data_IF_527638521243
#
_entry.id   IF_527638521243
#
_cell.length_a   1.000
_cell.length_b   1.000
_cell.length_c   1.000
_cell.angle_alpha   90.00
_cell.angle_beta   90.00
_cell.angle_gamma   90.00
#
_symmetry.space_group_name_H-M   'P 1'
#
loop_
_entity.id
_entity.type
_entity.pdbx_description
1 polymer ?
#
# COMPACT_ATOMS: atom_id res chain seq x y z
N UNK A 1 -3.81 -11.52 26.24
CA UNK A 1 -4.03 -11.14 25.16
C UNK A 1 -5.20 -11.61 24.32
N UNK A 2 -6.43 -11.15 23.93
CA UNK A 2 -7.61 -12.01 23.14
C UNK A 2 -7.07 -12.31 21.96
N UNK A 3 -7.18 -13.40 20.81
CA UNK A 3 -7.64 -13.50 19.82
C UNK A 3 -8.67 -12.41 19.14
N UNK A 4 -7.85 -11.70 18.00
CA UNK A 4 -9.65 -10.89 17.11
C UNK A 4 -9.91 -12.59 16.59
N UNK A 5 -11.26 -12.21 16.93
CA UNK A 5 -12.45 -13.90 16.47
C UNK A 5 -12.48 -14.00 14.77
N UNK A 6 -11.93 -14.97 14.54
CA UNK A 6 -11.76 -15.17 13.48
C UNK A 6 -12.94 -14.76 12.23
N UNK A 7 -14.50 -14.87 12.68
CA UNK A 7 -15.30 -14.47 12.52
C UNK A 7 -15.43 -13.23 12.03
N UNK A 8 -15.15 -12.37 13.05
CA UNK A 8 -15.38 -10.71 12.95
C UNK A 8 -14.27 -10.79 11.93
N UNK A 9 -12.99 -10.93 11.39
CA UNK A 9 -12.03 -10.92 10.78
C UNK A 9 -12.48 -11.38 9.18
N UNK A 10 -13.29 -12.57 8.97
CA UNK A 10 -14.08 -12.81 8.04
C UNK A 10 -15.43 -11.98 7.24
N UNK A 11 -15.96 -11.30 8.64
CA UNK A 11 -16.99 -10.68 8.02
C UNK A 11 -16.37 -9.59 7.34
N UNK A 12 -15.62 -8.71 8.47
CA UNK A 12 -14.75 -7.20 7.92
C UNK A 12 -14.31 -7.80 6.69
N UNK A 13 -13.44 -8.70 6.00
CA UNK A 13 -12.75 -9.25 4.86
C UNK A 13 -13.98 -8.77 3.71
N UNK A 14 -14.80 -9.40 4.05
CA UNK A 14 -15.99 -9.85 2.87
C UNK A 14 -16.74 -8.40 3.03
N UNK A 15 -17.26 -7.37 3.69
CA UNK A 15 -17.76 -6.54 3.46
C UNK A 15 -16.34 -5.38 3.23
N UNK A 16 -15.30 -5.55 3.07
CA UNK A 16 -14.12 -4.81 2.42
C UNK A 16 -14.36 -5.20 0.36
N UNK A 17 -14.36 -6.56 0.25
CA UNK A 17 -14.67 -7.19 -0.73
C UNK A 17 -15.48 -6.06 -2.08
N UNK A 18 -16.35 -5.99 -1.15
CA UNK A 18 -17.57 -5.36 -2.08
C UNK A 18 -17.05 -3.81 -1.97
N UNK A 19 -16.64 -3.29 -0.77
CA UNK A 19 -16.13 -1.88 -0.97
C UNK A 19 -14.97 -1.40 -2.00
N UNK A 20 -14.33 -2.49 -2.34
CA UNK A 20 -13.00 -1.87 -3.21
C UNK A 20 -13.31 -3.02 -4.77
N UNK A 21 -14.13 -2.67 -5.61
CA UNK A 21 -14.58 -3.37 -6.67
C UNK A 21 -12.98 -3.71 -7.67
N UNK A 22 -13.03 -5.02 -8.17
CA UNK A 22 -12.00 -5.89 -9.11
C UNK A 22 -10.99 -4.69 -9.29
N UNK A 23 -9.97 -4.09 -8.27
CA UNK A 23 -8.51 -3.03 -9.12
C UNK A 23 -7.42 -3.60 -9.09
N UNK A 24 -7.36 -5.25 -9.59
CA UNK A 24 -6.36 -5.97 -10.40
C UNK A 24 -5.38 -5.38 -10.93
N UNK A 25 -4.05 -5.36 -11.25
CA UNK A 25 -3.77 -4.93 -12.09
C UNK A 25 -3.05 -6.09 -12.91
N UNK A 26 -3.82 -5.16 -14.58
CA UNK A 26 -3.32 -6.00 -15.69
C UNK A 26 -1.66 -5.58 -16.02
N UNK A 27 -0.67 -6.43 -16.34
CA UNK A 27 0.74 -6.05 -16.69
C UNK A 27 0.94 -6.81 -18.10
N UNK A 28 1.15 -5.67 -18.81
CA UNK A 28 1.96 -5.95 -20.19
C UNK A 28 3.30 -5.98 -19.99
N UNK A 29 3.80 -6.97 -21.31
CA UNK A 29 5.25 -7.00 -21.49
C UNK A 29 6.37 -5.33 -21.30
N UNK A 30 5.52 -4.39 -21.41
CA UNK A 30 6.27 -3.23 -21.17
C UNK A 30 6.10 -2.81 -20.22
N UNK A 31 5.78 -3.11 -19.27
CA UNK A 31 5.67 -3.22 -17.59
C UNK A 31 7.27 -3.69 -16.73
N UNK A 32 7.26 -5.04 -17.69
CA UNK A 32 8.19 -5.92 -17.69
C UNK A 32 9.92 -5.56 -17.19
N UNK A 33 10.22 -3.94 -17.82
CA UNK A 33 11.15 -2.80 -17.40
C UNK A 33 11.63 -2.46 -15.96
N UNK A 34 10.44 -2.94 -15.61
CA UNK A 34 10.72 -2.41 -13.70
C UNK A 34 11.04 -3.68 -12.96
N UNK A 35 11.49 -4.56 -13.97
CA UNK A 35 11.86 -5.92 -12.83
C UNK A 35 13.53 -6.03 -12.53
N UNK A 36 14.34 -5.51 -13.72
CA UNK A 36 15.44 -5.21 -12.81
C UNK A 36 15.82 -4.10 -12.26
N UNK A 37 15.24 -3.34 -12.37
CA UNK A 37 15.35 -1.84 -11.64
C UNK A 37 15.03 -1.95 -10.05
N UNK A 38 13.91 -2.68 -9.84
CA UNK A 38 12.99 -3.04 -8.43
C UNK A 38 13.80 -4.17 -8.09
N UNK A 39 14.82 -4.97 -8.35
CA UNK A 39 15.29 -5.85 -8.14
C UNK A 39 16.47 -5.22 -7.67
N UNK A 40 17.08 -4.74 -8.11
CA UNK A 40 18.72 -3.78 -7.81
C UNK A 40 18.33 -3.08 -7.12
N UNK A 41 16.97 -2.49 -6.42
CA UNK A 41 17.18 -1.91 -5.63
C UNK A 41 17.09 -3.04 -3.85
N UNK A 42 15.97 -3.48 -4.16
CA UNK A 42 15.86 -4.94 -3.40
C UNK A 42 17.12 -5.30 -2.38
N UNK A 43 18.14 -5.45 -3.33
CA UNK A 43 19.62 -5.99 -3.14
C UNK A 43 20.18 -4.57 -2.59
N UNK A 44 19.97 -3.78 -1.88
CA UNK A 44 20.42 -2.56 -1.07
C UNK A 44 19.92 -2.36 0.37
N UNK A 45 20.47 -1.80 0.82
CA UNK A 45 20.24 -1.68 2.42
C UNK A 45 18.77 -0.66 2.86
N UNK A 46 18.09 -1.69 3.84
CA UNK A 46 16.99 -0.85 4.05
C UNK A 46 16.82 0.58 4.23
N UNK A 47 18.10 0.89 4.53
CA UNK A 47 18.18 2.39 4.96
C UNK A 47 18.42 3.02 3.85
N UNK A 48 18.25 2.74 2.45
CA UNK A 48 18.72 3.31 1.91
C UNK A 48 17.63 3.94 0.72
N UNK A 49 17.57 4.63 -0.14
CA UNK A 49 16.41 5.25 -1.08
C UNK A 49 17.33 5.13 -2.78
N UNK A 50 16.86 3.97 -3.25
CA UNK A 50 17.41 3.52 -5.31
C UNK A 50 17.10 4.36 -5.75
N UNK A 51 17.76 5.00 -6.89
CA UNK A 51 17.36 5.75 -7.69
C UNK A 51 17.60 4.79 -9.20
N UNK A 52 16.47 4.28 -9.73
CA UNK A 52 16.16 3.91 -11.26
C UNK A 52 16.74 4.87 -12.02
N UNK A 53 17.52 4.06 -13.22
CA UNK A 53 18.52 4.86 -14.41
C UNK A 53 17.43 5.78 -14.86
N UNK A 54 15.90 5.15 -15.44
CA UNK A 54 14.82 5.97 -15.59
C UNK A 54 13.69 6.03 -14.56
N UNK A 55 12.39 6.88 -14.45
CA UNK A 55 11.65 6.70 -13.81
C UNK A 55 10.94 6.02 -14.42
N UNK A 56 9.78 4.85 -13.56
CA UNK A 56 9.03 3.50 -13.78
C UNK A 56 7.63 4.11 -13.96
N UNK A 57 6.99 4.08 -14.75
CA UNK A 57 5.53 4.09 -14.80
C UNK A 57 4.92 3.17 -13.48
N UNK A 58 4.13 3.40 -12.79
CA UNK A 58 3.49 2.44 -11.35
C UNK A 58 3.35 0.93 -11.87
N UNK A 59 2.82 0.35 -12.96
CA UNK A 59 2.52 -0.44 -13.30
C UNK A 59 3.93 -1.42 -13.67
N UNK A 60 4.83 -0.82 -14.13
CA UNK A 60 5.87 -1.57 -14.16
C UNK A 60 7.48 -1.57 -12.72
N UNK A 61 6.99 -0.39 -11.85
CA UNK A 61 7.17 -0.67 -10.43
C UNK A 61 6.64 -2.21 -10.03
N UNK A 62 5.11 -2.00 -9.92
CA UNK A 62 4.54 -3.01 -9.22
C UNK A 62 4.74 -4.53 -10.28
N UNK A 63 5.33 -4.40 -11.11
CA UNK A 63 5.46 -5.78 -11.86
C UNK A 63 6.71 -6.17 -11.31
N UNK A 64 7.25 -5.11 -11.19
CA UNK A 64 9.23 -5.26 -10.68
C UNK A 64 9.24 -5.85 -9.02
N UNK A 65 8.22 -5.17 -8.66
CA UNK A 65 8.18 -5.19 -7.19
C UNK A 65 7.38 -6.77 -6.54
N UNK A 66 6.38 -7.05 -7.38
CA UNK A 66 5.99 -9.18 -7.38
C UNK A 66 7.19 -9.98 -7.58
N UNK A 67 7.97 -9.38 -8.99
CA UNK A 67 9.39 -10.60 -9.20
C UNK A 67 9.97 -10.52 -8.42
N UNK A 68 10.47 -9.63 -7.71
CA UNK A 68 11.14 -9.63 -6.85
C UNK A 68 10.90 -9.93 -5.54
N UNK A 69 9.63 -10.39 -5.12
CA UNK A 69 9.22 -10.53 -3.93
C UNK A 69 8.72 -12.47 -4.26
N UNK A 70 8.89 -12.65 -5.45
CA UNK A 70 8.22 -13.99 -5.74
C UNK A 70 9.14 -15.12 -5.39
N UNK A 71 8.43 -15.90 -4.67
CA UNK A 71 9.40 -17.37 -3.82
C UNK A 71 10.15 -17.23 -2.72
N UNK A 72 10.20 -15.72 -2.52
CA UNK A 72 11.31 -15.26 -1.28
C UNK A 72 10.93 -16.23 0.42
N UNK A 73 9.36 -16.12 0.27
CA UNK A 73 8.94 -16.77 1.62
C UNK A 73 9.10 -15.85 2.79
N UNK A 74 9.51 -14.49 2.45
CA UNK A 74 8.83 -13.59 3.36
C UNK A 74 8.11 -12.44 2.97
N UNK A 75 7.98 -11.58 4.22
CA UNK A 75 6.91 -10.35 3.55
C UNK A 75 8.23 -9.20 3.95
N UNK A 76 7.81 -7.91 2.49
CA UNK A 76 8.53 -7.26 1.84
C UNK A 76 7.91 -6.29 1.48
N UNK A 77 8.27 -5.08 1.92
CA UNK A 77 7.57 -3.45 1.98
C UNK A 77 8.42 -3.13 1.06
N UNK A 78 8.40 -2.46 -0.52
CA UNK A 78 8.83 -1.75 -1.02
C UNK A 78 8.13 -0.38 -1.74
N UNK A 79 8.54 0.41 -1.28
CA UNK A 79 8.27 1.81 -1.57
C UNK A 79 8.63 2.95 -2.70
N UNK A 80 7.78 3.21 -4.05
CA UNK A 80 8.09 3.82 -5.02
C UNK A 80 7.88 5.27 -4.54
N UNK A 81 8.84 6.38 -4.47
CA UNK A 81 8.64 7.78 -4.40
C UNK A 81 8.37 7.97 -5.74
N UNK A 82 7.60 8.93 -6.30
CA UNK A 82 7.25 9.46 -7.42
C UNK A 82 6.36 10.42 -7.69
N UNK A 83 5.68 10.73 -8.77
CA UNK A 83 5.00 12.22 -9.21
C UNK A 83 3.70 11.82 -10.00
N UNK A 84 2.61 12.22 -9.63
CA UNK A 84 1.67 12.06 -10.82
C UNK A 84 1.70 12.67 -12.14
N UNK A 85 1.82 12.05 -13.12
CA UNK A 85 1.94 11.93 -14.65
C UNK A 85 0.68 11.71 -15.66
N UNK A 86 -0.09 12.39 -15.61
CA UNK A 86 -1.39 11.81 -16.54
C UNK A 86 -2.17 10.84 -15.51
N UNK A 87 -2.69 9.43 -16.19
CA UNK A 87 -2.99 8.43 -15.48
C UNK A 87 -1.87 7.83 -14.80
N UNK A 88 -0.91 7.72 -14.58
CA UNK A 88 0.31 7.05 -13.83
C UNK A 88 0.89 7.81 -12.75
N UNK A 89 1.92 6.83 -12.34
CA UNK A 89 2.54 7.77 -11.26
C UNK A 89 4.49 7.46 -12.19
N UNK A 90 4.76 8.14 -12.30
CA UNK A 90 6.41 8.36 -12.87
C UNK A 90 7.19 8.17 -11.00
N UNK A 91 7.35 7.09 -10.46
CA UNK A 91 8.34 6.30 -10.00
C UNK A 91 9.98 6.86 -10.10
N UNK A 92 10.08 7.64 -9.24
CA UNK A 92 11.90 8.17 -9.01
C UNK A 92 12.64 7.93 -8.14
N UNK A 93 12.19 7.05 -6.84
CA UNK A 93 13.05 6.67 -5.62
C UNK A 93 12.43 5.34 -5.53
N UNK A 94 13.21 4.15 -4.87
CA UNK A 94 12.69 3.02 -4.28
C UNK A 94 13.42 2.88 -3.06
N UNK A 95 12.37 2.62 -1.88
CA UNK A 95 12.78 1.95 -0.55
C UNK A 95 12.20 0.89 -1.05
N UNK A 96 13.29 -0.14 0.33
CA UNK A 96 12.49 -1.40 0.31
C UNK A 96 13.48 -1.79 1.81
N UNK A 97 12.21 -2.52 2.67
CA UNK A 97 12.91 -2.93 3.98
C UNK A 97 12.04 -4.76 3.95
N UNK A 98 12.63 -5.77 4.29
CA UNK A 98 12.33 -7.43 4.10
C UNK A 98 11.98 -7.32 6.02
N UNK A 99 10.98 -8.33 6.12
CA UNK A 99 10.43 -8.65 7.38
C UNK A 99 10.73 -10.11 7.51
N UNK A 100 9.65 -10.94 8.22
CA UNK A 100 9.38 -12.29 8.16
C UNK A 100 8.89 -12.39 7.48
N UNK A 101 8.84 -14.06 7.71
CA UNK A 101 6.97 -14.53 6.79
C UNK A 101 6.23 -14.38 7.44
N UNK A 102 5.68 -13.37 8.60
CA UNK A 102 4.12 -13.02 8.93
C UNK A 102 4.29 -11.54 9.28
N UNK A 103 5.51 -10.91 9.36
CA UNK A 103 5.11 -9.84 9.09
C UNK A 103 6.23 -9.01 8.58
N UNK A 104 5.86 -7.30 8.02
CA UNK A 104 7.23 -6.32 7.57
C UNK A 104 6.57 -4.86 8.11
N UNK A 105 7.84 -4.57 9.25
CA UNK A 105 7.45 -2.85 9.64
C UNK A 105 7.44 -2.14 8.39
N UNK A 106 7.02 -0.92 8.60
CA UNK A 106 7.48 -0.05 8.12
C UNK A 106 8.35 0.71 8.96
N UNK A 107 9.47 1.12 8.52
CA UNK A 107 10.92 1.69 9.42
C UNK A 107 10.58 3.23 9.60
N UNK A 108 10.82 3.67 10.66
CA UNK A 108 10.01 5.43 11.17
C UNK A 108 11.21 5.85 10.17
N UNK A 109 11.75 6.00 9.17
CA UNK A 109 12.66 6.51 8.34
C UNK A 109 12.09 6.46 6.92
N UNK A 110 11.55 5.66 6.92
CA UNK A 110 10.54 5.19 5.31
C UNK A 110 9.28 5.91 5.45
N UNK A 111 8.76 5.96 6.82
CA UNK A 111 7.51 6.64 7.27
C UNK A 111 7.74 8.15 7.12
N UNK A 112 8.61 8.70 7.59
CA UNK A 112 8.86 10.66 7.67
C UNK A 112 9.44 10.37 5.89
N UNK A 113 9.96 10.20 5.05
CA UNK A 113 10.32 9.54 3.39
C UNK A 113 8.85 9.78 3.11
N UNK A 114 7.80 9.08 3.49
CA UNK A 114 6.59 8.85 2.67
C UNK A 114 5.93 10.29 2.85
N UNK A 115 5.52 11.05 3.91
CA UNK A 115 4.83 11.89 4.46
C UNK A 115 5.79 13.11 3.80
N UNK A 116 7.29 13.12 3.93
CA UNK A 116 7.81 14.48 3.78
C UNK A 116 7.73 14.63 2.27
N UNK A 117 8.08 13.31 1.28
CA UNK A 117 7.53 13.05 -0.07
C UNK A 117 6.31 13.82 -0.76
N UNK A 118 5.23 12.80 0.02
CA UNK A 118 3.91 13.43 -0.48
C UNK A 118 3.38 15.14 0.27
N UNK A 119 4.36 15.69 1.37
CA UNK A 119 3.58 16.72 1.58
C UNK A 119 4.71 18.10 0.51
N UNK A 120 6.03 17.64 0.10
CA UNK A 120 6.88 18.42 -0.65
C UNK A 120 6.04 19.21 -1.87
N UNK A 121 5.22 18.15 -2.58
CA UNK A 121 4.55 18.79 -3.92
C UNK A 121 3.39 18.46 -4.37
N UNK A 122 2.40 19.30 -4.87
CA UNK A 122 0.80 18.92 -4.53
C UNK A 122 0.68 17.73 -5.87
N UNK A 123 1.68 17.33 -6.28
CA UNK A 123 1.65 16.16 -7.83
C UNK A 123 2.35 14.75 -6.93
N UNK A 124 2.79 14.95 -5.56
CA UNK A 124 3.92 14.20 -5.18
C UNK A 124 2.95 13.08 -4.83
N UNK A 125 3.57 11.97 -5.35
CA UNK A 125 2.71 10.48 -4.94
C UNK A 125 3.56 9.22 -3.97
N UNK A 126 3.04 8.18 -3.29
CA UNK A 126 3.80 7.34 -3.21
C UNK A 126 3.43 6.08 -3.38
N UNK A 127 3.80 4.66 -3.44
CA UNK A 127 3.04 3.75 -4.35
C UNK A 127 4.02 2.51 -2.98
N UNK A 128 2.92 2.36 -2.27
CA UNK A 128 3.34 1.47 -1.38
C UNK A 128 3.03 -0.02 -1.73
N UNK A 129 4.16 -1.27 -1.85
CA UNK A 129 3.62 -2.05 -1.83
C UNK A 129 4.07 -3.04 -0.81
N UNK A 130 3.23 -4.07 -0.75
CA UNK A 130 2.92 -4.99 0.40
C UNK A 130 3.36 -6.93 -0.26
N UNK A 131 4.06 -7.34 -0.35
CA UNK A 131 3.55 -8.96 -0.43
C UNK A 131 3.05 -9.73 0.90
N UNK A 132 1.88 -10.18 0.64
CA UNK A 132 2.01 -11.81 1.40
C UNK A 132 2.82 -13.11 1.26
N UNK A 133 3.29 -14.00 1.50
CA UNK A 133 3.74 -15.25 0.97
C UNK A 133 2.39 -15.85 1.00
N UNK A 134 2.61 -17.00 0.60
CA UNK A 134 1.70 -17.84 0.32
C UNK A 134 1.06 -18.59 2.04
N UNK A 135 0.18 -18.51 1.90
CA UNK A 135 -0.77 -18.78 2.95
C UNK A 135 -1.78 -20.04 3.19
N UNK A 136 -1.94 -20.88 3.48
CA UNK A 136 -3.00 -22.14 3.23
C UNK A 136 -4.62 -21.10 3.55
N UNK A 137 -4.38 -20.12 4.27
CA UNK A 137 -5.89 -18.92 4.43
C UNK A 137 -6.33 -18.92 2.92
N UNK A 138 -5.37 -18.57 2.13
CA UNK A 138 -5.38 -18.08 1.03
C UNK A 138 -6.02 -18.97 -0.40
N UNK A 139 -6.16 -20.74 0.20
CA UNK A 139 -6.72 -21.37 -0.79
C UNK A 139 -8.06 -20.88 -0.37
N UNK A 140 -8.60 -20.17 0.62
CA UNK A 140 -10.38 -20.47 0.97
C UNK A 140 -10.49 -19.02 -0.19
N UNK A 141 -10.01 -18.24 -0.35
CA UNK A 141 -10.47 -16.90 -1.29
C UNK A 141 -10.28 -16.82 -2.76
N UNK A 142 -10.22 -17.99 -3.09
CA UNK A 142 -9.59 -17.84 -4.66
C UNK A 142 -8.09 -17.41 -5.13
N UNK A 143 -7.21 -17.46 -4.06
CA UNK A 143 -5.88 -16.54 -3.92
C UNK A 143 -6.15 -15.10 -3.93
N UNK A 144 -6.75 -14.55 -3.69
CA UNK A 144 -7.59 -13.13 -4.06
C UNK A 144 -6.18 -12.24 -3.07
N UNK A 145 -5.61 -11.32 -3.08
CA UNK A 145 -4.67 -10.42 -2.50
C UNK A 145 -5.36 -9.79 -1.20
N UNK A 146 -5.29 -9.67 0.04
CA UNK A 146 -6.43 -9.40 1.26
C UNK A 146 -6.01 -8.72 2.37
N UNK A 147 -5.80 -7.58 2.42
CA UNK A 147 -4.96 -7.00 3.12
C UNK A 147 -5.30 -7.26 4.46
N UNK A 148 -4.25 -6.78 5.76
CA UNK A 148 -4.36 -7.46 6.95
C UNK A 148 -5.04 -6.05 7.84
N UNK A 149 -5.25 -6.62 8.78
CA UNK A 149 -5.84 -5.11 9.94
C UNK A 149 -4.93 -4.16 10.10
N UNK A 150 -3.54 -4.48 9.62
CA UNK A 150 -2.44 -3.10 9.48
C UNK A 150 -2.11 -2.75 8.87
N UNK A 151 -2.39 -3.05 7.51
CA UNK A 151 -2.51 -2.69 6.16
C UNK A 151 -3.07 -1.58 6.51
N UNK A 152 -4.47 -1.77 6.87
CA UNK A 152 -5.65 -0.85 7.14
C UNK A 152 -5.91 0.22 7.92
N UNK A 153 -4.98 -0.41 9.17
CA UNK A 153 -4.81 0.80 9.97
C UNK A 153 -3.15 1.50 9.48
N UNK A 154 -2.95 1.25 8.84
CA UNK A 154 -1.41 2.32 8.62
C UNK A 154 -2.15 2.70 7.26
N UNK A 155 -2.64 2.63 6.26
CA UNK A 155 -3.63 3.28 5.53
C UNK A 155 -5.08 4.45 6.41
N UNK A 156 -5.45 4.06 7.24
CA UNK A 156 -6.04 5.33 7.97
C UNK A 156 -5.48 6.14 8.30
N UNK A 157 -4.12 5.78 8.86
CA UNK A 157 -2.74 6.84 9.50
C UNK A 157 -2.62 8.06 8.96
N UNK A 158 -2.27 7.68 7.54
CA UNK A 158 -1.57 8.20 6.66
C UNK A 158 -3.11 9.53 5.98
N UNK A 159 -3.90 8.86 5.50
CA UNK A 159 -5.42 9.55 5.09
C UNK A 159 -5.76 10.36 6.24
N UNK A 160 -5.62 10.52 7.31
CA UNK A 160 -6.27 11.28 8.57
C UNK A 160 -5.15 12.79 8.68
N UNK A 161 -4.08 12.60 7.71
CA UNK A 161 -3.29 13.56 7.84
C UNK A 161 -3.92 14.85 6.87
N UNK A 162 -3.85 16.36 7.49
CA UNK A 162 -4.63 17.00 6.75
C UNK A 162 -4.40 17.79 5.58
N UNK A 163 -2.67 17.56 5.43
CA UNK A 163 -2.13 17.83 4.55
C UNK A 163 -2.12 16.66 3.12
N UNK A 164 -2.47 15.38 3.57
CA UNK A 164 -3.03 14.35 2.74
C UNK A 164 -4.36 14.19 1.94
N UNK A 165 -4.81 14.92 3.15
CA UNK A 165 -6.35 14.54 2.76
C UNK A 165 -6.96 15.86 2.14
N UNK A 166 -6.48 17.07 2.24
CA UNK A 166 -6.64 17.86 1.26
C UNK A 166 -6.12 18.09 0.13
N UNK A 167 -5.32 17.36 -0.52
CA UNK A 167 -4.32 16.82 -1.94
C UNK A 167 -5.42 15.75 -2.35
N UNK A 168 -6.14 14.87 -1.62
CA UNK A 168 -7.04 13.29 -2.32
C UNK A 168 -8.02 14.15 -2.59
N UNK A 169 -8.66 15.22 -1.96
CA UNK A 169 -10.10 16.28 -2.35
C UNK A 169 -9.96 17.20 -3.19
N UNK A 170 -8.77 17.42 -3.29
CA UNK A 170 -8.29 18.44 -4.69
C UNK A 170 -7.85 17.56 -5.53
N UNK A 171 -7.31 16.65 -5.91
CA UNK A 171 -7.07 15.74 -6.94
C UNK A 171 -5.73 15.02 -7.11
N UNK A 172 -4.49 16.01 -5.70
CA UNK A 172 -3.66 15.61 -5.79
C UNK A 172 -3.18 14.44 -5.37
N UNK A 173 -1.72 14.38 -5.21
CA UNK A 173 -0.91 13.75 -5.14
C UNK A 173 -1.16 13.06 -3.62
N UNK A 174 -0.79 11.16 -3.29
CA UNK A 174 -1.60 10.76 -2.21
C UNK A 174 -0.53 9.46 -2.29
N UNK A 175 -0.93 8.82 -0.75
CA UNK A 175 0.03 7.47 -0.71
C UNK A 175 -1.05 6.47 -1.34
N UNK A 176 -0.70 5.44 -2.24
CA UNK A 176 -1.43 4.14 -2.91
C UNK A 176 -1.00 2.58 -2.33
N UNK A 177 -1.71 2.83 -2.12
CA UNK A 177 -1.36 1.17 -1.40
C UNK A 177 -1.74 -0.33 -2.26
N UNK A 178 -0.72 -1.25 -2.86
CA UNK A 178 -0.71 -2.36 -3.23
C UNK A 178 -0.44 -3.81 -2.49
N UNK A 179 -0.67 -4.67 -2.84
CA UNK A 179 -0.58 -5.91 -1.95
C UNK A 179 -0.95 -6.88 -3.31
N UNK A 180 0.75 -7.63 -2.85
CA UNK A 180 0.59 -8.99 -4.25
C UNK A 180 1.11 -10.16 -3.71
N UNK A 181 0.18 -10.55 -4.03
CA UNK A 181 0.01 -12.41 -3.96
C UNK A 181 -0.09 -12.95 -4.62
N UNK A 182 0.55 -14.16 -4.85
CA UNK A 182 0.14 -15.46 -5.95
C UNK A 182 0.00 -14.66 -7.28
N UNK A 183 1.01 -14.20 -7.39
CA UNK A 183 1.25 -13.74 -8.95
C UNK A 183 0.61 -12.46 -9.66
N UNK A 184 -0.71 -12.22 -8.33
CA UNK A 184 -1.34 -11.20 -8.63
C UNK A 184 -1.48 -9.69 -7.57
N UNK A 185 -1.27 -8.75 -8.32
CA UNK A 185 -1.35 -7.33 -7.28
C UNK A 185 -2.68 -6.89 -7.50
N UNK A 186 -3.19 -6.05 -6.37
CA UNK A 186 -4.25 -5.35 -5.55
C UNK A 186 -3.90 -4.38 -5.54
N UNK A 187 -4.94 -3.01 -6.07
CA UNK A 187 -4.88 -1.58 -5.66
C UNK A 187 -5.71 -1.95 -3.98
N UNK A 188 -5.71 -1.58 -2.82
CA UNK A 188 -6.59 -1.83 -1.95
C UNK A 188 -7.06 0.01 -1.95
N UNK A 189 -7.84 0.49 -1.42
CA UNK A 189 -8.03 2.01 -1.41
C UNK A 189 -9.25 2.35 0.07
N UNK A 190 -9.74 1.07 0.45
CA UNK A 190 -10.83 0.89 1.65
C UNK A 190 -9.89 1.61 2.75
N UNK A 191 -9.85 2.57 3.78
CA UNK A 191 -9.54 2.71 4.71
C UNK A 191 -10.44 1.84 6.16
N UNK A 192 -9.71 1.56 7.15
CA UNK A 192 -10.68 0.98 8.44
C UNK A 192 -11.71 1.63 8.72
N UNK A 193 -13.09 1.88 7.95
CA UNK A 193 -14.08 2.69 8.76
C UNK A 193 -14.15 3.09 9.87
N UNK A 194 -14.08 2.19 11.08
CA UNK A 194 -13.95 2.87 12.28
C UNK A 194 -12.86 3.99 12.68
N UNK A 195 -11.84 3.56 12.37
CA UNK A 195 -11.27 4.94 12.49
C UNK A 195 -11.11 6.05 11.85
N UNK A 196 -11.56 5.89 10.45
CA UNK A 196 -12.11 7.58 9.83
C UNK A 196 -12.88 7.84 10.85
N UNK A 197 -14.16 7.30 10.97
CA UNK A 197 -15.01 7.85 11.84
C UNK A 197 -15.01 8.64 13.58
N UNK A 198 -14.00 7.78 14.00
CA UNK A 198 -13.26 7.86 15.00
C UNK A 198 -12.45 9.44 14.77
N UNK A 199 -11.97 9.64 14.08
CA UNK A 199 -11.05 10.58 13.35
C UNK A 199 -11.83 12.23 13.20
N UNK A 200 -13.21 11.75 12.48
CA UNK A 200 -13.97 12.89 12.07
C UNK A 200 -14.47 13.50 12.94
N UNK A 201 -15.31 12.60 14.13
CA UNK A 201 -15.95 12.95 15.50
C UNK A 201 -14.88 13.77 15.79
N UNK A 202 -13.44 13.65 15.96
CA UNK A 202 -12.12 14.85 17.05
C UNK A 202 -12.36 15.87 15.89
N UNK A 203 -12.45 15.55 14.71
CA UNK A 203 -12.12 17.45 14.18
C UNK A 203 -14.10 17.72 14.02
N UNK A 204 -14.43 17.23 14.68
CA UNK A 204 -16.68 18.49 14.86
C UNK A 204 -16.99 17.60 13.57
N UNK A 205 -16.71 17.13 12.89
CA UNK A 205 -17.32 16.89 11.48
C UNK A 205 -18.00 16.14 11.31
N UNK A 206 -18.52 15.21 12.51
CA UNK A 206 -19.68 14.13 12.39
C UNK A 206 -20.17 14.22 13.68
N UNK A 207 -21.49 14.41 13.87
CA UNK A 207 -22.01 14.64 15.39
C UNK A 207 -22.26 13.12 15.72
N UNK A 208 -22.22 13.04 17.10
CA UNK A 208 -23.41 11.81 17.55
C UNK A 208 -24.45 11.96 17.71
N UNK A 209 -25.26 11.00 16.74
CA UNK A 209 -27.14 10.79 16.40
C UNK A 209 -26.92 9.91 17.90
N UNK A 210 -27.38 10.26 19.14
CA UNK A 210 -27.95 9.21 19.85
C UNK A 210 -27.15 9.58 21.34
N UNK A 211 -27.42 9.63 22.27
CA UNK A 211 -27.12 10.04 23.24
C UNK A 211 -28.82 10.89 24.13
N UNK A 212 -29.86 10.57 23.98
CA UNK A 212 -30.54 10.77 24.93
C UNK A 212 -30.71 9.55 26.51
#
# INVERSE_FOLDING_TARGET
MSHPNAIAHLIETAAHLIADPDNSIAFTRDDERGIAPVAAACKKDADSLHKPRSPLNRNAFLCGCIEATHGDGLEHLIVGFGRRHGKTTKVEQIAHNRGTPDTVAIPPHIRSAMINHVQSGFANEVILFHNHPPSWINAVFDNQPLPSLTDRVTLTEYHSQPIILLKLLFGGGRIRFYLGENGFVREFRTPHLRGIMGHLRRLGLVREEGAS
#
